data_IF_205050042959
#
_entry.id   IF_205050042959
#
_cell.length_a   1.000
_cell.length_b   1.000
_cell.length_c   1.000
_cell.angle_alpha   90.00
_cell.angle_beta   90.00
_cell.angle_gamma   90.00
#
_symmetry.space_group_name_H-M   'P 1'
#
loop_
_entity.id
_entity.type
_entity.pdbx_description
1 polymer ?
#
# COMPACT_ATOMS: atom_id res chain seq x y z
N UNK A 1 36.60 -18.74 -32.25
CA UNK A 1 35.98 -17.07 -32.33
C UNK A 1 34.87 -16.28 -31.60
N UNK A 2 34.14 -16.71 -32.70
CA UNK A 2 32.82 -16.39 -32.65
C UNK A 2 32.00 -16.79 -31.20
N UNK A 3 32.06 -17.71 -30.88
CA UNK A 3 31.20 -18.39 -29.61
C UNK A 3 32.07 -17.28 -28.49
N UNK A 4 33.13 -17.06 -28.44
CA UNK A 4 33.85 -16.13 -27.30
C UNK A 4 33.18 -14.70 -27.36
N UNK A 5 32.62 -13.79 -28.30
CA UNK A 5 32.15 -13.10 -28.58
C UNK A 5 30.72 -13.12 -27.91
N UNK A 6 30.05 -14.70 -28.01
CA UNK A 6 28.65 -14.38 -27.52
C UNK A 6 28.86 -14.48 -25.71
N UNK A 7 29.39 -15.12 -25.64
CA UNK A 7 29.55 -15.09 -24.13
C UNK A 7 30.13 -14.11 -23.33
N UNK A 8 31.04 -13.40 -23.70
CA UNK A 8 31.22 -11.70 -23.47
C UNK A 8 30.45 -10.97 -23.32
N UNK A 9 29.47 -10.85 -24.52
CA UNK A 9 28.48 -10.29 -24.19
C UNK A 9 27.03 -10.63 -23.80
N UNK A 10 27.11 -11.93 -23.13
CA UNK A 10 25.81 -12.11 -22.04
C UNK A 10 26.71 -11.74 -20.42
N UNK A 11 28.02 -11.96 -20.54
CA UNK A 11 28.61 -11.92 -18.99
C UNK A 11 28.85 -10.13 -19.06
N UNK A 12 28.66 -9.18 -20.33
CA UNK A 12 28.41 -7.90 -20.34
C UNK A 12 27.06 -7.45 -19.84
N UNK A 13 25.59 -7.92 -19.72
CA UNK A 13 24.82 -7.89 -19.67
C UNK A 13 24.18 -8.10 -18.65
N UNK A 14 24.87 -8.90 -17.65
CA UNK A 14 24.74 -9.79 -16.24
C UNK A 14 24.75 -8.61 -15.28
N UNK A 15 25.55 -7.95 -15.74
CA UNK A 15 26.34 -6.52 -14.94
C UNK A 15 25.22 -5.52 -14.46
N UNK A 16 23.68 -5.46 -15.68
CA UNK A 16 23.24 -4.60 -15.62
C UNK A 16 22.02 -4.46 -14.25
N UNK A 17 21.30 -5.93 -14.26
CA UNK A 17 20.29 -6.50 -13.58
C UNK A 17 21.06 -6.13 -12.02
N UNK A 18 21.67 -5.55 -11.59
CA UNK A 18 21.74 -4.94 -9.65
C UNK A 18 21.37 -2.90 -10.03
N UNK A 19 20.21 -3.08 -11.13
CA UNK A 19 19.92 -1.61 -10.36
C UNK A 19 19.25 -1.63 -8.94
N UNK A 20 19.95 -1.30 -7.84
CA UNK A 20 19.38 -0.85 -6.86
C UNK A 20 18.27 -0.28 -7.15
N UNK A 21 17.45 -0.80 -6.82
CA UNK A 21 15.40 -0.14 -7.20
C UNK A 21 15.57 0.93 -6.03
N UNK A 22 16.13 1.82 -6.54
CA UNK A 22 16.13 3.29 -4.93
C UNK A 22 14.69 3.53 -6.10
N UNK A 23 13.84 3.42 -5.96
CA UNK A 23 12.60 4.74 -5.82
C UNK A 23 12.80 5.89 -5.61
N UNK A 24 12.68 6.89 -6.53
CA UNK A 24 13.33 8.76 -6.30
C UNK A 24 11.83 9.15 -5.27
N UNK A 25 12.54 9.70 -4.29
CA UNK A 25 11.30 10.44 -3.65
C UNK A 25 10.67 11.26 -4.08
N UNK A 26 9.49 11.56 -4.66
CA UNK A 26 8.51 11.71 -5.05
C UNK A 26 8.04 13.60 -4.89
N UNK A 27 8.32 14.23 -5.88
CA UNK A 27 7.89 16.23 -5.28
C UNK A 27 6.96 16.35 -4.18
N UNK A 28 5.82 15.34 -4.06
CA UNK A 28 4.53 15.88 -3.58
C UNK A 28 4.58 14.12 -2.79
N UNK A 29 5.47 14.20 -2.05
CA UNK A 29 5.35 12.82 -1.01
C UNK A 29 4.40 13.01 0.28
N UNK A 30 2.99 12.05 -0.32
CA UNK A 30 1.91 12.02 1.05
C UNK A 30 2.99 12.04 2.46
N UNK A 31 2.83 12.82 3.39
CA UNK A 31 3.10 12.18 4.71
C UNK A 31 2.97 10.56 5.56
N UNK A 32 3.84 10.13 6.15
CA UNK A 32 3.50 9.12 6.64
C UNK A 32 1.76 8.58 7.58
N UNK A 33 1.59 9.78 8.55
CA UNK A 33 0.51 9.82 9.33
C UNK A 33 -0.28 10.06 8.00
N UNK A 34 -0.44 11.23 6.92
CA UNK A 34 -1.55 11.10 5.96
C UNK A 34 -1.82 9.92 5.23
N UNK A 35 -0.83 9.35 4.65
CA UNK A 35 -0.71 7.57 4.24
C UNK A 35 -1.44 6.86 5.56
N UNK A 36 -1.81 6.72 6.49
CA UNK A 36 -2.00 6.22 7.42
C UNK A 36 -3.38 6.64 7.77
N UNK A 37 -3.75 7.51 7.93
CA UNK A 37 -5.41 8.26 7.68
C UNK A 37 -6.09 7.92 6.25
N UNK A 38 -5.44 7.88 5.37
CA UNK A 38 -5.75 7.41 3.99
C UNK A 38 -6.36 6.10 4.03
N UNK A 39 -5.23 5.23 4.24
CA UNK A 39 -5.56 3.68 4.26
C UNK A 39 -6.44 3.29 5.79
N UNK A 40 -6.84 3.80 6.42
CA UNK A 40 -7.54 3.54 7.74
C UNK A 40 -8.91 4.05 6.52
N UNK A 41 -8.86 5.14 6.60
CA UNK A 41 -10.74 5.54 5.79
C UNK A 41 -10.53 4.38 4.42
N UNK A 42 -9.68 3.86 3.91
CA UNK A 42 -10.63 3.36 2.85
C UNK A 42 -10.22 1.87 2.98
N UNK A 43 -10.21 1.37 4.32
CA UNK A 43 -10.24 0.08 5.35
C UNK A 43 -11.97 0.48 6.19
N UNK A 44 -12.15 1.81 6.57
CA UNK A 44 -13.08 1.51 7.06
C UNK A 44 -14.46 1.76 5.21
N UNK A 45 -14.18 2.29 4.45
CA UNK A 45 -15.47 2.70 3.43
C UNK A 45 -15.26 0.90 2.53
N UNK A 46 -13.99 0.43 2.78
CA UNK A 46 -14.02 -1.55 1.89
C UNK A 46 -15.51 -2.05 2.75
N UNK A 47 -15.18 -1.40 4.65
CA UNK A 47 -16.30 -2.75 5.33
C UNK A 47 -17.40 -1.64 5.04
N UNK A 48 -17.51 -1.10 5.05
CA UNK A 48 -18.87 -0.72 4.65
C UNK A 48 -19.81 -1.21 3.06
N UNK A 49 -18.68 -1.19 2.59
CA UNK A 49 -19.08 -1.46 1.00
C UNK A 49 -19.47 -3.06 0.99
N UNK A 50 -18.77 -3.90 1.95
CA UNK A 50 -18.76 -5.43 1.92
C UNK A 50 -20.18 -5.59 2.58
N UNK A 51 -20.93 -5.20 3.36
CA UNK A 51 -21.86 -4.99 4.21
C UNK A 51 -23.04 -4.64 3.89
N UNK A 52 -23.39 -3.63 2.71
CA UNK A 52 -24.10 -3.71 1.64
C UNK A 52 -25.00 -4.00 0.30
N UNK A 53 -25.65 -4.76 0.33
CA UNK A 53 -25.71 -5.81 -0.86
C UNK A 53 -26.29 -4.60 -1.52
N UNK A 54 -25.25 -3.62 -2.64
CA UNK A 54 -25.47 -3.14 -3.70
C UNK A 54 -26.26 -1.76 -3.97
N UNK A 55 -27.16 -1.28 -3.11
CA UNK A 55 -27.75 -0.52 -2.60
C UNK A 55 -28.18 1.02 -2.56
N UNK A 56 -26.45 0.82 -2.14
CA UNK A 56 -25.64 2.36 -2.05
C UNK A 56 -24.83 2.29 -3.16
N UNK A 57 -24.21 3.25 -3.87
CA UNK A 57 -23.32 3.45 -4.50
C UNK A 57 -22.31 4.90 -3.69
N UNK A 58 -20.86 3.32 -3.38
CA UNK A 58 -20.03 3.90 -2.68
C UNK A 58 -18.57 4.91 -3.91
N UNK A 59 -18.02 6.17 -3.44
CA UNK A 59 -17.13 6.53 -4.88
C UNK A 59 -16.45 5.81 -4.98
N UNK A 60 -15.63 5.92 -5.71
CA UNK A 60 -14.16 5.50 -6.05
C UNK A 60 -13.30 5.60 -5.18
N UNK A 61 -11.95 5.33 -4.92
CA UNK A 61 -10.73 5.57 -4.54
C UNK A 61 -10.51 6.72 -4.81
N UNK A 62 -10.31 7.24 -5.90
CA UNK A 62 -9.43 7.81 -6.09
C UNK A 62 -10.30 8.95 -5.75
N UNK A 63 -11.84 9.21 -6.22
CA UNK A 63 -12.41 10.18 -5.49
C UNK A 63 -12.96 10.32 -4.21
N UNK A 64 -13.09 9.34 -3.61
CA UNK A 64 -12.74 9.58 -2.04
C UNK A 64 -10.88 10.19 -1.78
N UNK A 65 -10.23 9.86 -1.77
CA UNK A 65 -8.97 10.25 -1.35
C UNK A 65 -8.80 12.16 -2.18
N UNK A 66 -9.40 12.28 -3.31
CA UNK A 66 -9.09 13.67 -3.81
C UNK A 66 -9.89 14.77 -3.24
N UNK A 67 -11.45 13.76 -2.41
CA UNK A 67 -12.40 14.96 -1.92
C UNK A 67 -11.87 15.16 -0.52
N UNK A 68 -11.43 13.96 0.53
CA UNK A 68 -11.44 13.93 1.56
C UNK A 68 -9.69 14.66 1.74
N UNK A 69 -8.91 14.18 0.81
CA UNK A 69 -7.63 14.59 1.59
C UNK A 69 -7.01 15.50 0.59
N UNK A 70 -7.69 15.99 -0.21
CA UNK A 70 -7.35 16.57 -1.53
C UNK A 70 -5.83 15.93 -1.85
N UNK A 71 -5.77 15.04 -2.41
CA UNK A 71 -4.41 14.35 -2.73
C UNK A 71 -5.06 13.61 -4.18
N UNK A 72 -4.08 13.87 -5.55
CA UNK A 72 -4.95 13.72 -6.81
C UNK A 72 -4.03 12.09 -6.68
N UNK A 73 -4.42 11.09 -7.59
CA UNK A 73 -4.88 9.99 -8.19
C UNK A 73 -2.94 9.28 -8.33
N UNK A 74 -2.27 10.25 -8.87
CA UNK A 74 -0.85 10.44 -9.69
C UNK A 74 0.40 10.34 -8.49
N UNK A 75 -0.27 11.66 -7.28
CA UNK A 75 0.32 11.68 -6.54
C UNK A 75 0.83 10.67 -5.24
N UNK A 76 -0.98 10.01 -5.01
CA UNK A 76 -0.83 9.21 -4.02
C UNK A 76 -0.39 7.78 -5.16
N UNK A 77 -0.70 7.10 -6.23
CA UNK A 77 0.55 6.07 -6.17
C UNK A 77 1.79 5.79 -6.52
N UNK A 78 2.34 7.33 -5.96
CA UNK A 78 3.88 7.39 -6.70
C UNK A 78 4.06 7.49 -4.82
N UNK A 79 3.35 8.27 -4.15
CA UNK A 79 3.31 8.15 -2.92
C UNK A 79 3.31 6.56 -1.91
N UNK A 80 2.72 5.34 -2.81
CA UNK A 80 2.53 4.28 -2.13
C UNK A 80 3.97 3.29 -3.10
N UNK A 81 3.86 3.91 -3.46
CA UNK A 81 5.00 2.86 -4.54
C UNK A 81 6.82 3.13 -3.98
N UNK A 82 6.58 4.77 -3.74
CA UNK A 82 7.72 4.87 -3.00
C UNK A 82 8.15 4.37 -1.71
N UNK A 83 6.91 4.42 -0.79
CA UNK A 83 6.99 3.34 0.78
C UNK A 83 6.82 2.06 0.93
N UNK A 84 6.39 1.45 -0.65
CA UNK A 84 6.65 -0.11 -0.66
C UNK A 84 8.17 -0.69 -1.54
N UNK A 85 8.81 0.62 -1.72
CA UNK A 85 10.22 0.14 -2.24
C UNK A 85 10.84 -0.05 -0.72
N UNK A 86 10.63 0.14 0.78
CA UNK A 86 11.11 0.13 1.83
C UNK A 86 9.37 -1.00 2.32
N UNK A 87 9.86 -1.86 1.94
CA UNK A 87 9.37 -3.02 3.08
C UNK A 87 9.17 -2.54 4.86
N UNK A 88 10.08 -1.74 5.23
CA UNK A 88 10.00 -2.30 6.54
C UNK A 88 9.16 -0.98 6.89
N UNK A 89 9.24 -0.08 6.22
CA UNK A 89 8.43 1.82 6.37
C UNK A 89 6.87 1.35 5.93
N UNK A 90 6.64 0.87 4.71
CA UNK A 90 5.48 0.25 4.34
C UNK A 90 4.98 -0.51 5.47
N UNK A 91 5.16 -1.26 5.87
CA UNK A 91 4.68 -2.48 7.15
C UNK A 91 4.50 -1.41 8.55
N UNK A 92 5.69 -0.68 8.96
CA UNK A 92 4.96 0.29 9.68
C UNK A 92 3.65 0.59 9.78
N UNK A 93 3.49 1.73 8.77
CA UNK A 93 2.05 2.26 8.22
C UNK A 93 0.77 1.28 8.10
N UNK A 94 1.11 -0.10 7.76
CA UNK A 94 0.07 -1.23 8.21
C UNK A 94 0.10 -1.47 9.11
N UNK A 95 0.65 -1.56 10.46
CA UNK A 95 0.74 -1.71 11.63
C UNK A 95 -0.06 -0.62 12.51
N UNK A 96 -0.02 0.95 11.99
CA UNK A 96 0.05 1.75 12.77
C UNK A 96 -1.92 1.83 12.68
N UNK A 97 -2.05 1.64 10.96
CA UNK A 97 -3.52 1.52 10.88
C UNK A 97 -4.48 0.31 11.66
N UNK A 98 -3.88 -1.34 11.42
CA UNK A 98 -4.28 -2.03 12.15
C UNK A 98 -4.22 -1.48 14.03
N UNK A 99 -3.09 -1.08 14.34
CA UNK A 99 -3.54 -0.03 15.63
C UNK A 99 -4.42 0.77 16.05
N UNK A 100 -4.95 1.42 15.24
CA UNK A 100 -5.67 2.54 15.27
C UNK A 100 -7.34 1.64 15.02
N UNK A 101 -7.29 1.05 14.08
CA UNK A 101 -8.53 0.20 13.47
C UNK A 101 -9.04 -0.96 15.39
N UNK A 102 -8.55 -1.35 15.69
CA UNK A 102 -7.96 -2.41 17.41
C UNK A 102 -8.50 -1.62 18.15
N UNK A 103 -8.19 -0.22 18.54
CA UNK A 103 -8.91 0.81 19.44
C UNK A 103 -9.84 1.36 18.98
N UNK A 104 -10.17 1.50 17.89
CA UNK A 104 -11.57 1.93 17.75
C UNK A 104 -12.68 0.63 17.57
N UNK A 105 -12.46 -0.08 16.98
CA UNK A 105 -13.19 -1.46 17.46
C UNK A 105 -13.36 -1.70 18.90
N UNK A 106 -12.32 -1.89 19.65
CA UNK A 106 -12.46 -1.91 21.14
C UNK A 106 -13.35 -0.77 21.60
N UNK A 107 -13.42 0.46 21.07
CA UNK A 107 -14.42 1.42 21.37
C UNK A 107 -15.53 1.23 21.40
N UNK A 108 -16.10 0.92 19.92
CA UNK A 108 -17.35 0.71 19.73
C UNK A 108 -17.65 -0.67 20.65
N UNK A 109 -17.02 -1.55 21.11
CA UNK A 109 -17.43 -3.33 21.42
C UNK A 109 -17.54 -3.03 22.61
N UNK A 110 -17.30 -2.12 23.40
CA UNK A 110 -17.07 -2.08 25.28
C UNK A 110 -15.98 -3.02 25.50
N UNK A 111 -15.02 -2.79 24.86
CA UNK A 111 -13.36 -3.28 25.34
C UNK A 111 -13.25 -4.81 24.61
N UNK A 112 -14.31 -5.07 23.86
CA UNK A 112 -13.88 -6.36 23.36
C UNK A 112 -13.18 -6.14 21.58
N UNK A 113 -11.96 -6.69 21.69
CA UNK A 113 -11.30 -6.30 20.39
C UNK A 113 -11.59 -7.65 19.29
N UNK A 114 -12.00 -7.54 18.61
CA UNK A 114 -12.73 -8.57 17.27
C UNK A 114 -11.02 -9.19 16.93
N UNK A 115 -11.43 -10.57 17.15
CA UNK A 115 -10.00 -11.57 16.51
C UNK A 115 -9.49 -10.75 15.32
N UNK A 116 -8.75 -10.45 15.12
CA UNK A 116 -7.95 -10.44 13.85
C UNK A 116 -8.28 -11.30 12.80
N UNK A 117 -9.03 -10.98 11.69
CA UNK A 117 -8.66 -12.45 10.36
C UNK A 117 -7.51 -12.89 10.43
N UNK A 118 -7.40 -13.79 10.55
CA UNK A 118 -5.88 -14.26 10.32
C UNK A 118 -5.53 -14.49 9.16
N UNK A 119 -4.21 -14.20 8.87
CA UNK A 119 -3.40 -13.85 7.61
C UNK A 119 -3.79 -14.92 6.57
N UNK A 120 -3.94 -14.34 5.13
CA UNK A 120 -4.79 -14.79 3.91
C UNK A 120 -3.38 -15.92 4.01
N UNK A 121 -3.74 -17.03 4.16
CA UNK A 121 -2.97 -18.19 3.96
C UNK A 121 -1.92 -18.41 2.59
N UNK A 122 -1.12 -18.22 2.36
CA UNK A 122 -0.33 -18.13 1.36
C UNK A 122 -0.90 -17.47 -0.08
N UNK A 123 -1.06 -16.16 -0.72
CA UNK A 123 -0.75 -16.29 -2.06
C UNK A 123 0.55 -16.40 -2.56
N UNK A 124 0.48 -17.53 -3.34
CA UNK A 124 1.71 -17.69 -3.46
C UNK A 124 2.98 -17.07 -4.56
N UNK A 125 3.90 -17.63 -4.24
CA UNK A 125 5.44 -17.20 -4.72
C UNK A 125 5.26 -18.39 -6.06
#
# INVERSE_FOLDING_TARGET
MKKHIIISFLVLFSIQACKENTIEKPKNLISKDKMVDIIYDLAVLEAAKSQTAGVYQYPRTSVFIKNKYQVDSLTFAQSTQYYAADMKAYKKIYEDVKKRLSENLAKANGGKIPKTPTETPGVLH
#
